data_IF_405715714212
#
_entry.id   IF_405715714212
#
_cell.length_a   1.000
_cell.length_b   1.000
_cell.length_c   1.000
_cell.angle_alpha   90.00
_cell.angle_beta   90.00
_cell.angle_gamma   90.00
#
_symmetry.space_group_name_H-M   'P 1'
#
loop_
_entity.id
_entity.type
_entity.pdbx_description
1 polymer ?
#
# COMPACT_ATOMS: atom_id res chain seq x y z
N UNK A 1 -9.67 -15.16 -2.23
CA UNK A 1 -8.65 -15.26 -0.85
C UNK A 1 -9.07 -16.27 -0.05
N UNK A 2 -7.73 -16.86 -0.18
CA UNK A 2 -7.31 -18.06 0.56
C UNK A 2 -7.23 -17.74 2.09
N UNK A 3 -8.29 -18.19 2.91
CA UNK A 3 -8.44 -18.44 3.92
C UNK A 3 -7.72 -19.28 4.94
N UNK A 4 -6.39 -18.40 5.21
CA UNK A 4 -5.09 -19.61 5.68
C UNK A 4 -5.60 -20.06 7.51
N UNK A 5 -6.44 -19.82 7.99
CA UNK A 5 -6.86 -20.09 9.20
C UNK A 5 -6.73 -21.74 9.83
N UNK A 6 -5.99 -22.47 8.35
CA UNK A 6 -5.79 -23.58 8.65
C UNK A 6 -3.76 -24.07 8.66
N UNK A 7 -3.00 -23.03 9.03
CA UNK A 7 -1.66 -24.15 9.12
C UNK A 7 -1.51 -23.91 10.92
N UNK A 8 -0.97 -25.22 11.34
CA UNK A 8 -1.31 -25.58 12.69
C UNK A 8 -0.21 -25.11 13.06
N UNK A 9 -0.10 -24.46 14.13
CA UNK A 9 0.41 -23.66 15.57
C UNK A 9 1.71 -24.62 15.79
N UNK A 10 1.41 -26.14 15.46
CA UNK A 10 2.67 -26.96 15.90
C UNK A 10 4.10 -26.94 14.65
N UNK A 11 4.08 -26.67 13.52
CA UNK A 11 4.99 -26.04 12.49
C UNK A 11 5.53 -24.36 12.71
N UNK A 12 4.84 -23.88 13.20
CA UNK A 12 4.81 -22.56 13.07
C UNK A 12 5.27 -21.85 14.26
N UNK A 13 6.37 -21.11 15.13
CA UNK A 13 6.66 -20.61 16.68
C UNK A 13 5.87 -19.53 16.37
N UNK A 14 6.28 -18.45 15.51
CA UNK A 14 5.62 -17.41 15.30
C UNK A 14 4.73 -17.29 13.92
N UNK A 15 3.54 -16.77 14.75
CA UNK A 15 2.34 -16.01 12.90
C UNK A 15 1.89 -14.90 13.29
N UNK A 16 2.12 -14.07 12.29
CA UNK A 16 1.91 -12.31 12.73
C UNK A 16 0.61 -12.10 11.38
N UNK A 17 -0.21 -11.24 12.13
CA UNK A 17 -1.14 -10.81 10.99
C UNK A 17 -0.52 -9.51 10.87
N UNK A 18 -0.70 -8.56 9.76
CA UNK A 18 -0.90 -7.84 9.13
C UNK A 18 -1.44 -7.06 8.25
N UNK A 19 -1.91 -5.53 8.44
CA UNK A 19 -2.37 -5.02 7.30
C UNK A 19 -1.28 -4.94 6.28
N UNK A 20 -1.87 -5.00 5.05
CA UNK A 20 -1.21 -5.20 3.72
C UNK A 20 -0.23 -3.64 3.32
N UNK A 21 -1.59 -2.22 3.60
CA UNK A 21 -0.84 -1.48 3.52
C UNK A 21 -0.23 -0.23 4.65
N UNK A 22 0.34 -1.28 5.83
CA UNK A 22 0.82 -0.92 6.81
C UNK A 22 2.32 -1.24 6.56
N UNK A 23 2.72 -0.24 5.91
CA UNK A 23 4.65 -0.85 5.11
C UNK A 23 5.66 -0.78 6.09
N UNK A 24 4.97 0.37 7.05
CA UNK A 24 6.08 0.42 8.96
C UNK A 24 5.80 -0.60 9.38
N UNK A 25 5.23 -0.94 9.34
CA UNK A 25 4.44 -1.92 10.68
C UNK A 25 5.36 -3.08 9.92
N UNK A 26 5.15 -3.60 8.35
CA UNK A 26 4.96 -5.23 7.60
C UNK A 26 7.24 -4.99 7.92
N UNK A 27 7.51 -3.98 7.43
CA UNK A 27 9.24 -3.97 7.24
C UNK A 27 9.62 -4.14 8.95
N UNK A 28 9.19 -3.40 9.79
CA UNK A 28 9.81 -3.74 11.29
C UNK A 28 9.46 -5.38 11.79
N UNK A 29 8.20 -5.98 11.38
CA UNK A 29 7.96 -7.27 11.48
C UNK A 29 8.47 -8.63 10.32
N UNK A 30 9.10 -7.74 9.60
CA UNK A 30 10.18 -8.60 8.42
C UNK A 30 11.42 -8.39 8.98
N UNK A 31 11.84 -7.23 9.68
CA UNK A 31 13.26 -7.13 10.15
C UNK A 31 13.18 -8.16 11.53
N UNK A 32 12.67 -8.50 12.50
CA UNK A 32 12.48 -9.21 13.13
C UNK A 32 12.20 -10.39 13.43
N UNK A 33 11.23 -10.81 12.12
CA UNK A 33 11.07 -12.32 11.79
C UNK A 33 12.65 -12.68 11.03
N UNK A 34 13.23 -12.11 10.56
CA UNK A 34 14.58 -12.66 9.59
C UNK A 34 15.60 -12.79 10.71
N UNK A 35 15.32 -12.19 12.08
CA UNK A 35 16.51 -12.55 13.04
C UNK A 35 16.47 -13.82 13.83
N UNK A 36 15.56 -14.63 13.71
CA UNK A 36 14.78 -15.43 14.17
C UNK A 36 15.32 -16.77 13.79
N UNK A 37 16.35 -17.75 14.13
CA UNK A 37 16.64 -19.39 13.39
C UNK A 37 15.23 -20.86 13.19
N UNK A 38 13.93 -19.65 13.20
CA UNK A 38 13.08 -20.62 13.63
C UNK A 38 12.21 -20.24 12.19
N UNK A 39 11.02 -21.15 11.43
CA UNK A 39 10.04 -20.69 10.76
C UNK A 39 9.06 -19.79 11.28
N UNK A 40 8.72 -18.67 10.44
CA UNK A 40 7.81 -17.58 11.24
C UNK A 40 6.73 -17.75 9.64
N UNK A 41 5.94 -17.39 9.44
CA UNK A 41 5.00 -16.99 8.95
C UNK A 41 4.21 -15.75 9.02
N UNK A 42 4.16 -14.85 8.14
CA UNK A 42 3.97 -13.09 8.20
C UNK A 42 2.59 -13.18 7.31
N UNK A 43 0.79 -13.32 7.80
CA UNK A 43 0.26 -12.83 7.07
C UNK A 43 -0.26 -11.51 6.51
N UNK A 44 -0.30 -10.83 5.84
CA UNK A 44 -1.14 -10.09 5.47
C UNK A 44 -2.50 -9.74 4.45
N UNK A 45 -3.21 -9.51 5.33
CA UNK A 45 -5.02 -8.97 5.18
C UNK A 45 -4.95 -7.69 4.63
N UNK A 46 -5.85 -8.07 3.52
CA UNK A 46 -6.68 -6.53 3.31
C UNK A 46 -7.48 -6.98 2.52
N UNK A 47 -8.47 -6.26 2.40
CA UNK A 47 -9.29 -6.49 1.09
C UNK A 47 -9.47 -6.22 -0.15
N UNK A 48 -9.97 -7.07 -0.92
CA UNK A 48 -9.45 -6.84 -2.81
C UNK A 48 -10.57 -6.05 -3.07
N UNK A 49 -9.82 -4.98 -3.70
CA UNK A 49 -10.34 -3.95 -4.75
C UNK A 49 -11.35 -4.18 -5.54
N UNK A 50 -11.52 -5.67 -5.68
CA UNK A 50 -12.57 -6.05 -6.93
C UNK A 50 -13.83 -7.01 -6.10
N UNK A 51 -13.55 -6.82 -4.91
CA UNK A 51 -14.80 -7.31 -4.38
C UNK A 51 -16.25 -6.05 -4.84
N UNK A 52 -17.36 -6.27 -4.81
CA UNK A 52 -18.44 -5.95 -5.02
C UNK A 52 -18.45 -5.09 -3.36
N UNK A 53 -18.07 -5.52 -2.50
CA UNK A 53 -18.08 -4.70 -1.28
C UNK A 53 -16.73 -3.62 -0.95
N UNK A 54 -16.19 -3.60 -1.40
CA UNK A 54 -14.64 -3.03 -1.96
C UNK A 54 -15.26 -0.93 -2.18
N UNK A 55 -15.29 -0.39 -0.66
CA UNK A 55 -15.55 1.12 -0.79
C UNK A 55 -14.38 1.44 -0.63
N UNK A 56 -13.67 2.28 -1.78
CA UNK A 56 -12.35 3.24 -1.78
C UNK A 56 -12.62 4.23 -0.56
N UNK A 57 -11.63 4.13 -0.34
CA UNK A 57 -11.46 5.49 0.94
C UNK A 57 -11.26 6.69 0.96
N UNK A 58 -11.37 6.98 -1.10
CA UNK A 58 -11.38 8.03 -1.44
C UNK A 58 -10.00 8.16 -2.95
N UNK A 59 -9.94 9.20 -3.17
CA UNK A 59 -8.72 9.29 -4.23
C UNK A 59 -7.23 10.19 -4.05
N UNK A 60 -6.36 9.74 -4.43
CA UNK A 60 -4.96 10.04 -4.50
C UNK A 60 -5.29 11.57 -5.16
N UNK A 61 -4.59 12.89 -5.04
CA UNK A 61 -4.67 14.11 -5.39
C UNK A 61 -2.69 14.43 -5.76
N UNK A 62 -2.50 14.56 -6.43
CA UNK A 62 -0.97 15.57 -6.68
C UNK A 62 -1.09 16.40 -6.70
N UNK A 63 -0.38 17.82 -5.77
CA UNK A 63 0.02 18.80 -5.81
C UNK A 63 1.10 19.34 -6.56
N UNK A 64 0.93 19.72 -8.03
CA UNK A 64 1.68 19.83 -9.02
C UNK A 64 3.15 20.73 -8.38
N UNK A 65 2.45 22.00 -7.40
CA UNK A 65 3.42 22.85 -7.20
C UNK A 65 4.60 22.35 -6.25
N UNK A 66 4.08 21.69 -5.26
CA UNK A 66 4.74 20.46 -3.87
C UNK A 66 5.99 19.55 -4.76
N UNK A 67 4.84 19.04 -5.96
CA UNK A 67 5.87 17.59 -6.87
C UNK A 67 6.95 18.28 -7.20
N UNK A 68 8.32 17.24 -6.88
CA UNK A 68 9.67 17.76 -7.13
C UNK A 68 9.97 17.07 -8.52
N UNK A 69 9.30 16.13 -9.06
CA UNK A 69 8.99 15.52 -10.48
C UNK A 69 9.81 13.58 -10.30
N UNK A 70 10.54 13.72 -8.74
CA UNK A 70 11.58 12.58 -8.23
C UNK A 70 10.76 11.37 -8.68
N UNK A 71 9.74 11.08 -8.91
CA UNK A 71 9.21 9.71 -9.86
C UNK A 71 9.33 8.58 -8.72
N UNK A 72 9.57 9.45 -7.47
CA UNK A 72 9.61 7.66 -6.26
C UNK A 72 8.45 7.44 -6.00
N UNK A 73 7.49 8.08 -6.29
CA UNK A 73 5.81 7.55 -5.98
C UNK A 73 5.48 6.29 -7.10
N UNK A 74 6.25 6.40 -8.37
CA UNK A 74 5.92 5.35 -9.25
C UNK A 74 6.56 3.86 -9.69
N UNK A 75 7.36 4.08 -8.04
CA UNK A 75 7.74 2.89 -7.57
C UNK A 75 7.03 2.00 -7.12
N UNK A 76 5.83 2.79 -6.76
CA UNK A 76 4.67 1.24 -5.82
C UNK A 76 3.99 0.51 -7.48
N UNK A 77 4.62 0.88 -8.63
CA UNK A 77 3.72 0.08 -9.46
C UNK A 77 2.52 0.66 -9.98
N UNK A 78 1.71 1.46 -9.48
CA UNK A 78 0.40 1.73 -9.52
C UNK A 78 0.15 1.87 -10.72
N UNK A 79 -1.22 1.20 -11.34
CA UNK A 79 -1.30 1.73 -12.94
C UNK A 79 -2.14 2.76 -12.52
N UNK A 80 -2.83 3.62 -11.63
CA UNK A 80 -3.43 4.89 -11.67
C UNK A 80 -2.37 5.79 -12.14
N UNK A 81 -1.22 5.69 -12.03
CA UNK A 81 -0.42 6.99 -11.79
C UNK A 81 0.69 6.66 -13.28
N UNK A 82 1.20 7.79 -13.86
CA UNK A 82 2.01 7.75 -14.63
C UNK A 82 2.56 9.65 -14.78
N UNK A 83 3.40 9.55 -15.42
CA UNK A 83 4.33 10.83 -15.69
C UNK A 83 3.47 11.87 -17.13
N UNK A 84 2.95 13.14 -16.31
CA UNK A 84 2.57 14.06 -17.20
C UNK A 84 3.48 14.51 -18.47
N UNK A 85 3.23 15.63 -18.64
CA UNK A 85 3.85 16.02 -20.17
C UNK A 85 5.09 16.89 -19.94
N UNK A 86 5.00 17.45 -18.37
CA UNK A 86 6.24 18.29 -17.91
C UNK A 86 6.93 17.61 -16.98
N UNK A 87 6.76 15.84 -16.74
CA UNK A 87 7.17 15.05 -15.93
C UNK A 87 6.78 14.57 -14.06
N UNK A 88 6.08 15.70 -13.83
CA UNK A 88 5.08 15.95 -13.02
C UNK A 88 4.39 14.34 -12.69
N UNK A 89 4.04 14.11 -11.65
CA UNK A 89 3.33 13.03 -11.28
C UNK A 89 1.97 13.37 -11.73
N UNK A 90 1.32 12.18 -12.26
CA UNK A 90 -0.48 12.39 -12.12
C UNK A 90 -1.16 11.30 -12.21
N UNK A 91 -2.17 11.55 -11.06
CA UNK A 91 -2.77 10.39 -10.75
C UNK A 91 -4.28 10.41 -11.69
N UNK A 92 -4.55 9.04 -12.42
CA UNK A 92 -6.22 9.01 -12.54
C UNK A 92 -7.28 8.59 -12.03
N UNK A 93 -7.79 9.19 -11.44
CA UNK A 93 -8.90 9.50 -10.40
C UNK A 93 -9.74 7.92 -10.45
N UNK A 94 -9.86 7.81 -12.54
CA UNK A 94 -10.93 6.72 -12.64
C UNK A 94 -10.37 5.21 -11.78
N UNK A 95 -8.70 5.25 -11.92
CA UNK A 95 -8.64 3.77 -11.36
C UNK A 95 -7.98 4.02 -10.15
N UNK A 96 -8.00 4.98 -9.74
CA UNK A 96 -7.46 4.99 -8.11
C UNK A 96 -8.08 4.65 -6.89
N UNK A 97 -7.77 3.72 -6.06
CA UNK A 97 -9.00 3.15 -5.41
C UNK A 97 -8.29 3.70 -3.48
N UNK A 98 -7.76 4.84 -3.65
CA UNK A 98 -7.45 5.72 -2.38
C UNK A 98 -6.53 5.14 -1.16
N UNK A 99 -5.71 3.86 -1.76
CA UNK A 99 -4.95 2.90 -0.80
C UNK A 99 -3.98 3.63 -0.21
N UNK A 100 -3.35 4.64 -0.86
CA UNK A 100 -2.56 6.20 -0.23
C UNK A 100 -0.69 5.57 -0.34
N UNK A 101 -0.51 4.19 -0.68
CA UNK A 101 0.68 3.95 -0.86
C UNK A 101 1.78 4.99 -1.73
N UNK A 102 1.14 5.73 -3.01
CA UNK A 102 2.07 6.86 -3.64
C UNK A 102 2.38 7.97 -2.63
N UNK A 103 1.31 8.56 -1.13
CA UNK A 103 1.47 9.26 -0.58
C UNK A 103 2.91 8.70 0.67
N UNK A 104 2.74 7.36 0.79
CA UNK A 104 4.11 7.48 2.20
C UNK A 104 4.79 7.34 1.11
N UNK A 105 5.25 6.90 -0.22
CA UNK A 105 6.58 7.05 -1.32
C UNK A 105 6.89 8.58 -1.32
N UNK A 106 6.23 9.17 -1.35
CA UNK A 106 6.36 11.13 -1.61
C UNK A 106 7.12 11.29 -0.21
N UNK A 107 8.27 11.56 -0.23
CA UNK A 107 8.97 12.64 0.54
C UNK A 107 8.53 14.02 0.64
N UNK A 108 8.05 14.70 -0.13
CA UNK A 108 7.47 15.76 -0.64
C UNK A 108 6.31 16.10 -0.11
N UNK A 109 5.32 15.51 0.40
CA UNK A 109 4.01 15.70 0.80
C UNK A 109 2.98 16.06 0.22
N UNK A 110 3.81 15.73 -1.78
CA UNK A 110 2.86 16.24 -2.75
C UNK A 110 1.65 15.88 -3.10
N UNK A 111 1.34 14.56 -2.30
CA UNK A 111 0.00 13.66 -2.94
C UNK A 111 -0.86 13.57 -1.39
N UNK A 112 -1.91 13.63 -1.52
CA UNK A 112 -2.82 13.89 -0.42
C UNK A 112 -4.29 13.07 -0.77
N UNK A 113 -4.40 12.43 0.31
CA UNK A 113 -6.03 11.84 0.38
C UNK A 113 -7.60 12.42 0.19
N UNK A 114 -8.30 12.66 -1.12
CA UNK A 114 -9.49 13.19 -0.77
C UNK A 114 -10.48 12.70 -0.31
N UNK A 115 -11.24 12.65 0.50
CA UNK A 115 -12.32 11.49 0.84
C UNK A 115 -12.80 11.76 -0.11
N UNK A 116 -13.80 10.52 -0.58
CA UNK A 116 -15.14 10.72 -1.06
C UNK A 116 -16.21 11.26 -0.56
N UNK A 117 -16.54 12.48 -0.82
CA UNK A 117 -17.75 13.14 -0.63
C UNK A 117 -19.01 12.59 -0.99
N UNK A 118 -19.80 11.74 -0.07
CA UNK A 118 -20.68 11.38 -0.58
C UNK A 118 -21.93 12.59 -0.29
#
# INVERSE_FOLDING_TARGET
>A
CLNYEGYPKSVCTSINEVDAFDIEGLEKLIKEETQREEVSVIITKSQCALLKTFVPKGKCVVDVEKCKKCGLCMVSGCPAMHKGANGEAVIDETMCNGCGLCMKNCKFGAISLVPNQK
#
